data_IF_701990527045
#
_entry.id   IF_701990527045
#
_cell.length_a   1.000
_cell.length_b   1.000
_cell.length_c   1.000
_cell.angle_alpha   90.00
_cell.angle_beta   90.00
_cell.angle_gamma   90.00
#
_symmetry.space_group_name_H-M   'P 1'
#
loop_
_entity.id
_entity.type
_entity.pdbx_description
1 polymer ?
#
# COMPACT_ATOMS: atom_id res chain seq x y z
N UNK A 1 -15.32 -1.75 -8.72
CA UNK A 1 -16.35 -1.08 -8.37
C UNK A 1 -15.76 -0.24 -7.05
N UNK A 2 -16.86 0.83 -7.19
CA UNK A 2 -16.55 2.00 -6.39
C UNK A 2 -16.92 0.91 -4.96
N UNK A 3 -16.02 1.67 -3.80
CA UNK A 3 -16.32 1.43 -2.11
C UNK A 3 -16.21 2.31 -1.29
N UNK A 4 -17.27 2.38 -0.37
CA UNK A 4 -17.43 3.51 0.60
C UNK A 4 -16.47 3.66 0.91
N UNK A 5 -15.45 4.75 1.13
CA UNK A 5 -14.64 5.61 2.28
C UNK A 5 -14.87 6.10 3.23
N UNK A 6 -14.23 5.31 4.65
CA UNK A 6 -14.46 6.13 6.04
C UNK A 6 -13.51 7.07 6.69
N UNK A 7 -13.52 8.06 7.34
CA UNK A 7 -12.61 8.82 7.77
C UNK A 7 -12.02 7.64 8.82
N UNK A 8 -10.82 7.56 8.73
CA UNK A 8 -9.83 7.32 9.77
C UNK A 8 -9.81 8.13 11.29
N UNK A 9 -9.27 7.53 12.11
CA UNK A 9 -8.95 8.19 13.72
C UNK A 9 -7.33 7.68 13.92
N UNK A 10 -6.59 8.77 14.31
CA UNK A 10 -5.81 8.60 14.91
C UNK A 10 -5.23 9.63 16.17
N UNK A 11 -4.57 8.79 17.22
CA UNK A 11 -3.89 9.13 18.47
C UNK A 11 -3.38 10.59 18.15
N UNK A 12 -3.66 12.01 18.50
CA UNK A 12 -2.93 12.72 18.70
C UNK A 12 -1.98 12.45 20.19
N UNK A 13 -0.97 11.92 20.03
CA UNK A 13 0.07 11.81 21.42
C UNK A 13 0.42 12.71 22.07
N UNK A 14 1.10 13.85 21.67
CA UNK A 14 0.81 14.92 22.77
C UNK A 14 -0.14 15.79 23.09
N UNK A 15 -1.37 15.72 22.04
CA UNK A 15 -2.11 16.48 22.97
C UNK A 15 -2.76 15.45 24.51
N UNK A 16 -2.99 14.33 23.63
CA UNK A 16 -3.27 13.30 24.52
C UNK A 16 -2.20 13.41 26.37
N UNK A 17 -1.23 13.11 25.97
CA UNK A 17 -0.44 13.36 26.95
C UNK A 17 -0.59 14.56 27.95
N UNK A 18 -1.06 15.73 27.18
CA UNK A 18 -1.22 17.19 27.41
C UNK A 18 -2.28 17.16 28.52
N UNK A 19 -3.56 16.22 28.11
CA UNK A 19 -4.45 16.05 28.69
C UNK A 19 -4.39 15.46 29.83
N UNK A 20 -4.04 14.13 29.98
CA UNK A 20 -3.65 13.12 31.24
C UNK A 20 -2.49 14.32 31.96
N UNK A 21 -1.75 14.99 31.53
CA UNK A 21 -1.05 15.77 32.85
C UNK A 21 -2.23 16.52 33.44
N UNK A 22 -2.77 17.60 32.49
CA UNK A 22 -3.87 18.21 33.17
C UNK A 22 -4.95 17.78 33.92
N UNK A 23 -5.26 16.82 33.75
CA UNK A 23 -6.25 15.91 34.29
C UNK A 23 -5.62 15.10 36.06
N UNK A 24 -4.54 14.77 36.21
CA UNK A 24 -3.60 14.53 36.91
C UNK A 24 -3.26 15.92 37.94
N UNK A 25 -3.24 16.70 37.55
CA UNK A 25 -2.90 17.61 37.94
C UNK A 25 -4.15 18.22 39.02
N UNK A 26 -4.93 17.95 38.11
CA UNK A 26 -6.47 18.34 38.61
C UNK A 26 -7.14 17.51 39.54
N UNK A 27 -6.55 16.54 40.08
CA UNK A 27 -6.87 15.49 40.55
C UNK A 27 -8.26 14.25 39.80
N UNK A 28 -7.81 14.66 38.64
CA UNK A 28 -9.14 14.06 37.92
C UNK A 28 -8.66 12.21 37.79
N UNK A 29 -9.27 11.03 38.03
CA UNK A 29 -8.94 10.15 37.79
C UNK A 29 -9.18 9.36 36.30
N UNK A 30 -9.76 10.43 35.70
CA UNK A 30 -9.64 10.26 33.97
C UNK A 30 -9.86 11.51 33.37
N UNK A 31 -8.83 11.10 31.68
CA UNK A 31 -8.33 12.11 31.01
C UNK A 31 -8.70 11.87 29.63
N UNK A 32 -9.00 12.69 28.86
CA UNK A 32 -9.68 12.39 26.89
C UNK A 32 -8.27 11.99 26.54
N UNK A 33 -9.07 11.35 25.85
CA UNK A 33 -8.21 10.60 24.19
C UNK A 33 -8.08 11.77 23.34
N UNK A 34 -7.04 12.47 22.55
CA UNK A 34 -7.29 13.50 22.07
C UNK A 34 -7.41 12.83 20.59
N UNK A 35 -8.18 12.96 20.21
CA UNK A 35 -8.42 11.93 18.49
C UNK A 35 -8.61 12.83 17.23
N UNK A 36 -7.35 12.73 16.28
CA UNK A 36 -7.68 13.25 15.17
C UNK A 36 -8.52 12.30 13.98
N UNK A 37 -9.00 13.13 13.39
CA UNK A 37 -9.64 12.66 12.01
C UNK A 37 -8.87 12.72 10.96
N UNK A 38 -8.39 11.27 10.56
CA UNK A 38 -7.75 11.63 9.11
C UNK A 38 -8.65 10.88 7.78
N UNK A 39 -8.60 11.70 6.84
CA UNK A 39 -9.36 11.83 5.54
C UNK A 39 -8.69 10.85 4.94
N UNK A 40 -9.43 9.93 3.72
CA UNK A 40 -8.97 8.79 3.54
C UNK A 40 -8.52 9.41 1.91
N UNK A 41 -7.04 8.67 1.79
CA UNK A 41 -6.15 9.02 1.21
C UNK A 41 -6.80 8.87 -0.90
N UNK A 42 -7.97 8.30 -0.79
CA UNK A 42 -9.28 8.40 -1.95
C UNK A 42 -10.33 8.26 -1.41
N UNK A 43 -11.11 9.57 -1.04
CA UNK A 43 -12.01 10.16 -0.77
C UNK A 43 -13.33 9.83 -1.96
N UNK A 44 -14.12 9.06 -1.87
CA UNK A 44 -15.19 8.33 -2.35
C UNK A 44 -16.22 9.92 -3.04
N UNK A 45 -16.62 10.93 -2.05
CA UNK A 45 -16.96 11.95 -2.57
C UNK A 45 -16.84 12.93 -3.85
N UNK A 46 -14.99 12.79 -3.73
CA UNK A 46 -13.87 13.76 -4.42
C UNK A 46 -13.85 12.91 -5.79
N UNK A 47 -14.58 11.55 -5.94
CA UNK A 47 -13.47 10.74 -7.01
C UNK A 47 -13.92 11.57 -8.48
N UNK A 48 -15.01 12.64 -9.04
CA UNK A 48 -15.01 13.20 -10.18
C UNK A 48 -13.71 14.10 -9.93
N UNK A 49 -12.80 14.72 -8.99
CA UNK A 49 -11.78 15.48 -9.14
C UNK A 49 -10.63 14.83 -9.61
N UNK A 50 -10.77 13.82 -9.82
CA UNK A 50 -9.50 12.73 -9.36
C UNK A 50 -9.52 12.21 -11.41
N UNK A 51 -10.59 12.72 -11.99
CA UNK A 51 -9.97 13.01 -13.79
C UNK A 51 -10.78 11.05 -14.14
N UNK A 52 -10.50 10.14 -13.63
CA UNK A 52 -10.92 9.06 -14.06
C UNK A 52 -12.25 8.93 -15.09
N UNK A 53 -11.65 8.72 -17.15
CA UNK A 53 -13.50 8.30 -17.40
C UNK A 53 -13.37 7.63 -17.98
N UNK A 54 -12.61 7.00 -18.16
CA UNK A 54 -12.68 5.74 -19.18
C UNK A 54 -11.81 4.36 -18.63
N UNK A 55 -11.72 3.24 -19.37
CA UNK A 55 -10.74 2.44 -19.23
C UNK A 55 -10.16 2.31 -20.43
N UNK A 56 -8.16 3.15 -20.17
CA UNK A 56 -7.67 3.14 -21.17
C UNK A 56 -7.13 1.90 -21.69
N UNK A 57 -7.11 0.92 -21.42
CA UNK A 57 -6.25 -0.61 -21.76
C UNK A 57 -6.64 -1.54 -20.76
N UNK A 58 -6.79 -2.83 -21.23
CA UNK A 58 -6.96 -3.95 -20.19
C UNK A 58 -6.06 -5.06 -21.51
N UNK A 59 -5.69 -5.80 -20.43
CA UNK A 59 -4.48 -7.04 -21.22
C UNK A 59 -4.27 -8.27 -20.50
N UNK A 60 -4.24 -9.81 -20.71
CA UNK A 60 -4.41 -11.18 -19.79
C UNK A 60 -2.99 -11.75 -20.74
N UNK A 61 -2.36 -12.37 -19.95
CA UNK A 61 -1.20 -13.21 -19.73
C UNK A 61 -1.31 -14.51 -19.48
N UNK A 62 -0.67 -15.31 -19.82
CA UNK A 62 -0.59 -16.68 -19.60
C UNK A 62 0.30 -17.08 -18.48
N UNK A 63 1.01 -18.25 -18.00
CA UNK A 63 2.24 -18.77 -17.12
C UNK A 63 2.41 -19.97 -18.01
N UNK A 64 2.89 -19.95 -19.07
CA UNK A 64 2.97 -21.04 -19.73
C UNK A 64 4.28 -21.10 -20.14
N UNK A 65 5.27 -22.20 -19.24
CA UNK A 65 6.25 -22.64 -19.72
C UNK A 65 7.17 -22.24 -18.03
N UNK A 66 6.06 -21.28 -17.46
CA UNK A 66 6.93 -20.60 -16.06
C UNK A 66 7.57 -22.01 -15.23
N UNK A 67 8.48 -21.48 -14.20
CA UNK A 67 8.77 -21.55 -12.76
C UNK A 67 7.40 -21.69 -12.02
N UNK A 68 7.67 -22.79 -11.30
CA UNK A 68 6.62 -22.58 -9.90
C UNK A 68 6.81 -20.93 -9.39
N UNK A 69 8.32 -21.10 -8.96
CA UNK A 69 8.63 -19.87 -8.15
C UNK A 69 8.21 -18.94 -8.97
N UNK A 70 8.72 -18.72 -10.15
CA UNK A 70 8.26 -17.25 -11.04
C UNK A 70 7.06 -16.91 -10.76
N UNK A 71 6.10 -17.99 -11.33
CA UNK A 71 4.40 -18.08 -11.13
C UNK A 71 4.42 -17.54 -9.19
N UNK A 72 5.00 -17.94 -8.64
CA UNK A 72 4.57 -17.01 -7.04
C UNK A 72 5.14 -15.70 -6.85
N UNK A 73 6.46 -15.51 -7.59
CA UNK A 73 6.85 -14.10 -7.32
C UNK A 73 5.83 -13.26 -7.87
N UNK A 74 5.77 -13.49 -9.25
CA UNK A 74 4.13 -12.40 -10.47
C UNK A 74 2.73 -12.60 -9.35
N UNK A 75 2.33 -13.54 -8.59
CA UNK A 75 1.14 -13.45 -8.28
C UNK A 75 1.15 -12.60 -6.74
N UNK A 76 2.86 -12.58 -5.97
CA UNK A 76 2.90 -12.19 -4.88
C UNK A 76 2.73 -10.37 -5.19
N UNK A 77 3.77 -10.37 -6.03
CA UNK A 77 3.57 -8.88 -6.76
C UNK A 77 2.10 -8.11 -7.72
N UNK A 78 1.59 -9.09 -8.00
CA UNK A 78 0.60 -8.61 -8.63
C UNK A 78 -0.49 -8.33 -7.63
N UNK A 79 -0.58 -8.75 -6.67
CA UNK A 79 -1.59 -8.54 -5.55
C UNK A 79 -1.30 -6.99 -4.93
N UNK A 80 -0.04 -6.64 -5.03
CA UNK A 80 0.07 -4.93 -4.58
C UNK A 80 -0.31 -4.13 -5.08
N UNK A 81 -0.71 -4.44 -6.72
CA UNK A 81 -0.96 -3.14 -7.49
C UNK A 81 -2.79 -3.37 -7.38
N UNK A 82 -3.55 -4.23 -7.01
CA UNK A 82 -5.03 -4.27 -7.01
C UNK A 82 -5.35 -2.89 -5.83
N UNK A 83 -6.76 -2.40 -6.23
CA UNK A 83 -6.97 -0.95 -5.81
C UNK A 83 -6.01 0.16 -5.88
N UNK A 84 -4.35 0.14 -6.28
CA UNK A 84 -3.49 1.27 -6.38
C UNK A 84 -4.11 2.65 -7.57
N UNK A 85 -4.76 4.05 -6.71
CA UNK A 85 -5.18 4.82 -7.42
C UNK A 85 -3.69 5.67 -7.67
N UNK A 86 -3.45 6.48 -9.13
CA UNK A 86 -2.52 7.47 -9.26
C UNK A 86 -3.26 8.83 -9.22
N UNK A 87 -3.31 9.79 -7.99
CA UNK A 87 -3.86 11.08 -8.05
C UNK A 87 -3.27 11.82 -9.33
N UNK A 88 -4.11 13.06 -9.64
CA UNK A 88 -3.51 13.83 -10.68
C UNK A 88 -2.09 14.20 -10.45
N UNK A 89 -1.09 14.08 -11.46
CA UNK A 89 0.40 14.64 -11.45
C UNK A 89 1.41 13.92 -10.48
N UNK A 90 0.22 12.62 -10.10
CA UNK A 90 1.06 11.21 -9.27
C UNK A 90 2.27 10.76 -9.51
N UNK A 91 3.16 10.37 -9.23
CA UNK A 91 4.48 9.71 -9.72
C UNK A 91 3.84 8.11 -9.56
N UNK A 92 3.87 7.21 -10.52
CA UNK A 92 3.61 6.33 -10.43
C UNK A 92 5.14 5.13 -10.52
N UNK A 93 5.46 4.35 -9.22
CA UNK A 93 6.86 3.72 -9.39
C UNK A 93 5.91 2.54 -8.89
N UNK A 94 6.87 1.37 -9.77
CA UNK A 94 6.40 -0.01 -9.42
C UNK A 94 7.28 -0.62 -8.28
N UNK A 95 8.40 -0.05 -7.86
CA UNK A 95 9.12 -0.51 -6.78
C UNK A 95 8.88 0.03 -5.85
N UNK A 96 8.19 0.93 -5.43
CA UNK A 96 7.11 2.00 -4.11
C UNK A 96 5.70 0.69 -4.55
N UNK A 97 5.44 0.62 -5.37
CA UNK A 97 4.14 -0.53 -5.26
C UNK A 97 4.42 -1.68 -4.45
N UNK A 98 5.29 -2.53 -5.14
CA UNK A 98 5.79 -4.21 -4.84
C UNK A 98 6.67 -4.13 -3.76
N UNK A 99 7.89 -2.92 -3.12
CA UNK A 99 8.14 -2.72 -2.02
C UNK A 99 9.39 -3.63 -1.79
N UNK A 100 9.42 -4.52 -0.89
CA UNK A 100 10.51 -5.26 -0.55
C UNK A 100 10.44 -6.98 -1.21
N UNK A 101 11.07 -6.90 -1.80
CA UNK A 101 11.16 -8.27 -2.78
C UNK A 101 12.18 -9.28 -1.85
N UNK A 102 11.45 -10.02 -1.17
CA UNK A 102 12.26 -10.47 -0.01
C UNK A 102 11.43 -11.90 0.19
N UNK A 103 12.05 -13.09 1.09
CA UNK A 103 11.09 -14.12 1.24
C UNK A 103 10.59 -14.14 2.28
N UNK A 104 10.88 -13.09 3.01
CA UNK A 104 9.95 -13.25 4.62
C UNK A 104 7.95 -12.27 3.83
N UNK A 105 8.61 -11.95 2.67
CA UNK A 105 7.40 -11.05 1.87
C UNK A 105 6.73 -12.00 0.66
N UNK A 106 7.12 -12.97 0.99
CA UNK A 106 6.88 -14.77 0.32
C UNK A 106 7.10 -14.71 -0.89
N UNK A 107 8.24 -14.28 -1.17
CA UNK A 107 8.81 -14.38 -2.69
C UNK A 107 9.78 -15.58 -2.66
N UNK A 108 10.09 -16.18 -4.10
CA UNK A 108 10.34 -17.31 -3.98
C UNK A 108 11.88 -17.08 -4.99
N UNK A 109 13.35 -18.15 -4.87
CA UNK A 109 14.59 -18.03 -5.86
C UNK A 109 14.22 -18.54 -7.11
N UNK A 110 14.65 -17.39 -7.72
CA UNK A 110 14.48 -18.13 -9.12
C UNK A 110 15.52 -17.11 -10.11
N UNK A 111 15.21 -17.03 -11.50
CA UNK A 111 16.16 -16.87 -12.52
C UNK A 111 16.00 -14.86 -12.29
N UNK A 112 17.33 -14.40 -12.13
CA UNK A 112 17.27 -12.74 -11.69
C UNK A 112 18.30 -12.31 -13.25
N UNK A 113 18.50 -11.09 -13.54
CA UNK A 113 18.97 -10.40 -14.43
C UNK A 113 20.32 -9.66 -13.05
N UNK A 114 21.41 -10.09 -13.14
CA UNK A 114 22.01 -9.32 -12.41
C UNK A 114 23.33 -8.93 -13.64
N UNK A 115 23.96 -7.46 -13.27
CA UNK A 115 24.29 -7.20 -14.06
C UNK A 115 24.46 -7.79 -15.95
N UNK A 116 25.36 -8.62 -16.44
CA UNK A 116 24.92 -9.03 -17.72
C UNK A 116 24.70 -10.20 -17.55
N UNK A 117 24.79 -10.69 -16.33
CA UNK A 117 24.12 -12.16 -16.57
C UNK A 117 22.78 -12.41 -16.01
N UNK A 118 23.19 -14.16 -16.15
CA UNK A 118 21.15 -14.65 -14.95
C UNK A 118 21.87 -15.33 -14.36
N UNK A 119 21.32 -15.05 -12.94
CA UNK A 119 22.11 -15.83 -11.63
C UNK A 119 20.54 -16.42 -11.18
N UNK A 120 20.81 -16.51 -9.62
CA UNK A 120 19.74 -17.44 -8.86
C UNK A 120 19.21 -16.04 -7.92
N UNK A 121 18.10 -15.67 -7.57
CA UNK A 121 17.95 -14.95 -6.79
C UNK A 121 16.77 -14.99 -5.92
N UNK A 122 16.13 -14.29 -5.19
CA UNK A 122 14.95 -13.85 -4.12
C UNK A 122 13.90 -12.93 -5.56
N UNK A 123 12.67 -13.20 -5.71
CA UNK A 123 11.93 -12.40 -6.70
C UNK A 123 12.13 -12.89 -8.49
N UNK A 124 13.01 -13.54 -8.59
CA UNK A 124 13.24 -13.37 -10.35
C UNK A 124 11.57 -14.00 -10.57
N UNK A 125 11.51 -12.74 -11.62
CA UNK A 125 10.79 -12.80 -12.99
C UNK A 125 9.61 -11.80 -12.35
N UNK A 126 10.23 -11.17 -11.42
CA UNK A 126 9.20 -9.84 -11.16
C UNK A 126 10.19 -8.48 -11.23
#
# INVERSE_FOLDING_TARGET
VLSPSFPGRTLDVDATIAAIRSAVAGGADEASLVIKTIEPAVDMNRIAEMGIRELVASGRTYFAGSSASRIRNIEVAAKQFEGVVIPPNGIFSFNQIVRDVSSANGFEDSLIIWGDRTAVGVGGGV
#
